data_IF_569684821402
#
_entry.id   IF_569684821402
#
_cell.length_a   1.000
_cell.length_b   1.000
_cell.length_c   1.000
_cell.angle_alpha   90.00
_cell.angle_beta   90.00
_cell.angle_gamma   90.00
#
_symmetry.space_group_name_H-M   'P 1'
#
loop_
_entity.id
_entity.type
_entity.pdbx_description
1 polymer ?
#
# COMPACT_ATOMS: atom_id res chain seq x y z
N UNK A 1 -27.54 -5.03 -17.41
CA UNK A 1 -26.28 -3.78 -18.53
C UNK A 1 -26.91 -2.87 -18.46
N UNK A 2 -28.48 -2.78 -18.54
CA UNK A 2 -29.15 -1.00 -18.43
C UNK A 2 -28.42 -0.18 -17.35
N UNK A 3 -29.08 -0.78 -16.24
CA UNK A 3 -28.13 0.03 -14.70
C UNK A 3 -27.03 0.80 -14.85
N UNK A 4 -26.68 -0.17 -15.35
CA UNK A 4 -24.52 0.57 -15.30
C UNK A 4 -24.60 1.54 -16.67
N UNK A 5 -25.11 1.27 -17.67
CA UNK A 5 -24.85 2.55 -18.26
C UNK A 5 -25.89 3.80 -18.29
N UNK A 6 -27.19 3.80 -17.56
CA UNK A 6 -27.83 4.55 -16.47
C UNK A 6 -26.95 5.45 -15.67
N UNK A 7 -25.84 4.26 -14.86
CA UNK A 7 -25.15 5.06 -13.69
C UNK A 7 -24.03 5.95 -14.43
N UNK A 8 -23.22 5.18 -15.73
CA UNK A 8 -22.60 6.12 -16.60
C UNK A 8 -23.00 7.09 -16.67
N UNK A 9 -24.15 7.54 -17.28
CA UNK A 9 -25.25 8.62 -17.97
C UNK A 9 -25.04 9.59 -16.67
N UNK A 10 -24.59 9.15 -15.39
CA UNK A 10 -25.02 9.93 -13.84
C UNK A 10 -23.46 10.24 -13.58
N UNK A 11 -22.32 9.82 -14.22
CA UNK A 11 -21.03 10.23 -14.18
C UNK A 11 -20.13 8.90 -13.07
N UNK A 12 -21.11 7.64 -13.08
CA UNK A 12 -20.38 6.68 -12.56
C UNK A 12 -19.31 5.78 -13.63
N UNK A 13 -18.43 6.46 -13.29
CA UNK A 13 -16.94 5.66 -13.86
C UNK A 13 -16.20 4.26 -13.71
N UNK A 14 -16.63 3.46 -12.66
CA UNK A 14 -16.52 1.65 -12.62
C UNK A 14 -16.84 1.10 -13.35
N UNK A 15 -16.09 -0.20 -13.37
CA UNK A 15 -16.63 -1.65 -14.43
C UNK A 15 -18.22 -1.61 -13.89
N UNK A 16 -18.83 -2.76 -15.32
CA UNK A 16 -19.93 -2.93 -15.10
C UNK A 16 -19.76 -3.97 -14.20
N UNK A 17 -18.57 -4.75 -13.98
CA UNK A 17 -18.79 -6.18 -13.19
C UNK A 17 -18.75 -5.76 -11.49
N UNK A 18 -18.37 -4.07 -11.23
CA UNK A 18 -18.51 -3.74 -9.88
C UNK A 18 -19.79 -3.56 -9.57
N UNK A 19 -20.74 -3.01 -10.57
CA UNK A 19 -22.41 -2.62 -10.48
C UNK A 19 -22.45 -4.21 -10.13
N UNK A 20 -22.77 -5.58 -10.99
CA UNK A 20 -23.12 -6.38 -10.71
C UNK A 20 -22.92 -7.20 -9.23
N UNK A 21 -21.75 -6.89 -9.24
CA UNK A 21 -21.42 -8.03 -7.92
C UNK A 21 -22.25 -7.24 -6.37
N UNK A 22 -22.46 -5.18 -6.76
CA UNK A 22 -23.52 -4.58 -5.54
C UNK A 22 -24.63 -5.30 -5.88
N UNK A 23 -25.29 -5.26 -7.08
CA UNK A 23 -26.72 -5.86 -7.10
C UNK A 23 -26.85 -7.57 -6.63
N UNK A 24 -25.92 -8.46 -6.83
CA UNK A 24 -25.43 -9.65 -6.03
C UNK A 24 -25.84 -9.53 -4.99
N UNK A 25 -25.07 -8.34 -3.81
CA UNK A 25 -25.03 -8.02 -2.71
C UNK A 25 -26.33 -8.22 -2.23
N UNK A 26 -26.87 -6.79 -2.80
CA UNK A 26 -28.24 -6.85 -2.45
C UNK A 26 -29.42 -7.60 -2.56
N UNK A 27 -29.57 -8.40 -3.59
CA UNK A 27 -30.47 -9.24 -3.86
C UNK A 27 -30.15 -10.27 -2.66
N UNK A 28 -29.21 -10.89 -2.23
CA UNK A 28 -28.95 -11.79 -0.97
C UNK A 28 -29.53 -11.25 0.06
N UNK A 29 -29.36 -9.80 0.46
CA UNK A 29 -29.73 -9.31 1.50
C UNK A 29 -30.98 -9.06 1.66
N UNK A 30 -31.40 -8.35 0.42
CA UNK A 30 -33.14 -8.79 0.61
C UNK A 30 -33.73 -9.86 0.55
N UNK A 31 -33.29 -11.28 -0.09
CA UNK A 31 -33.95 -12.45 0.67
C UNK A 31 -33.52 -12.83 1.53
N UNK A 32 -32.58 -12.56 2.86
CA UNK A 32 -32.24 -12.41 4.25
C UNK A 32 -33.22 -11.52 5.09
N UNK A 33 -34.07 -10.73 4.04
CA UNK A 33 -34.94 -9.79 5.27
C UNK A 33 -34.47 -8.43 5.24
N UNK A 34 -33.38 -8.17 4.85
CA UNK A 34 -32.74 -6.70 4.30
C UNK A 34 -33.57 -5.83 3.79
N UNK A 35 -33.90 -4.76 4.39
CA UNK A 35 -34.17 -3.56 3.60
C UNK A 35 -32.85 -2.75 3.34
N UNK A 36 -32.82 -2.20 2.18
CA UNK A 36 -31.52 -1.04 2.62
C UNK A 36 -32.61 0.12 2.64
N UNK A 37 -32.28 0.78 3.80
CA UNK A 37 -32.54 2.39 4.13
C UNK A 37 -32.25 3.03 3.50
N UNK A 38 -32.84 3.50 1.91
CA UNK A 38 -32.71 4.71 1.08
C UNK A 38 -31.70 6.03 1.58
N UNK A 39 -30.88 5.93 2.77
CA UNK A 39 -30.18 7.37 2.57
C UNK A 39 -29.65 7.67 1.16
N UNK A 40 -30.31 8.16 0.97
CA UNK A 40 -29.85 8.87 -0.62
C UNK A 40 -28.52 10.16 -0.27
N UNK A 41 -28.05 9.89 1.13
CA UNK A 41 -26.29 10.43 0.91
C UNK A 41 -25.78 10.72 -0.51
N UNK A 42 -25.75 11.90 -1.22
CA UNK A 42 -25.22 12.44 -1.82
C UNK A 42 -23.57 12.19 -2.00
N UNK A 43 -22.85 11.28 -2.21
CA UNK A 43 -21.59 10.82 -2.36
C UNK A 43 -20.60 11.40 -2.80
N UNK A 44 -20.73 12.54 -2.31
CA UNK A 44 -19.68 13.78 -2.95
C UNK A 44 -18.05 13.10 -2.92
N UNK A 45 -17.83 12.67 -3.91
CA UNK A 45 -16.27 12.51 -4.00
C UNK A 45 -15.50 12.97 -3.04
N UNK A 46 -14.71 13.01 -2.03
CA UNK A 46 -14.21 13.60 -1.60
C UNK A 46 -12.96 13.94 -2.26
N UNK A 47 -12.99 15.65 -2.37
CA UNK A 47 -12.12 16.36 -3.44
C UNK A 47 -10.96 16.24 -2.98
N UNK A 48 -9.74 15.38 -2.42
CA UNK A 48 -8.64 15.59 -2.52
C UNK A 48 -7.56 14.15 -2.83
N UNK A 49 -6.38 13.99 -2.67
CA UNK A 49 -5.50 13.07 -3.08
C UNK A 49 -6.04 11.53 -2.10
N UNK A 50 -6.53 10.79 -3.00
CA UNK A 50 -6.91 9.40 -2.14
C UNK A 50 -5.72 8.67 -1.27
N UNK A 51 -6.02 8.01 -0.29
CA UNK A 51 -5.20 7.42 0.28
C UNK A 51 -4.05 6.85 0.18
N UNK A 52 -4.41 6.08 -1.29
CA UNK A 52 -3.23 5.64 -1.65
C UNK A 52 -1.84 6.59 -2.33
N UNK A 53 -2.41 7.72 -2.94
CA UNK A 53 -1.51 8.90 -3.32
C UNK A 53 -1.48 9.61 -2.37
N UNK A 54 -1.61 9.96 -1.43
CA UNK A 54 -0.50 10.41 -0.18
C UNK A 54 0.44 8.82 0.34
N UNK A 55 -0.05 8.42 0.98
CA UNK A 55 1.05 7.29 1.16
C UNK A 55 2.37 7.21 0.64
N UNK A 56 2.47 7.31 -1.01
CA UNK A 56 2.97 7.72 -1.71
C UNK A 56 4.38 8.48 -1.81
N UNK A 57 3.63 10.01 -1.70
CA UNK A 57 3.55 11.10 -1.26
C UNK A 57 4.40 11.28 -0.56
N UNK A 58 4.13 10.41 0.97
CA UNK A 58 4.62 10.53 2.16
C UNK A 58 6.05 9.98 2.36
N UNK A 59 5.89 8.64 1.70
CA UNK A 59 7.48 7.69 1.54
C UNK A 59 7.87 8.70 0.75
N UNK A 60 8.05 9.16 -0.30
CA UNK A 60 8.72 10.43 -0.85
C UNK A 60 9.44 11.23 -0.45
N UNK A 61 10.85 11.40 -0.69
CA UNK A 61 11.53 12.32 -0.36
C UNK A 61 11.39 13.37 -0.21
N UNK A 62 11.21 14.79 1.06
CA UNK A 62 10.83 16.02 0.73
C UNK A 62 11.42 16.49 -0.63
N UNK A 63 12.60 16.42 -1.12
CA UNK A 63 13.22 17.42 -2.00
C UNK A 63 12.97 16.70 -3.34
N UNK A 64 12.31 15.91 -3.64
CA UNK A 64 11.73 14.96 -4.99
C UNK A 64 9.80 15.26 -4.89
N UNK A 65 9.74 15.85 -3.85
CA UNK A 65 7.75 15.97 -4.07
C UNK A 65 7.26 17.20 -4.71
N UNK A 66 6.36 17.33 -5.43
CA UNK A 66 5.99 18.49 -5.99
C UNK A 66 5.22 19.04 -4.98
N UNK A 67 4.69 20.77 -5.00
CA UNK A 67 4.85 21.74 -4.45
C UNK A 67 3.13 21.33 -3.67
N UNK A 68 2.30 20.95 -4.46
CA UNK A 68 1.14 20.61 -4.46
C UNK A 68 0.90 19.32 -3.46
N UNK A 69 1.76 18.40 -3.41
CA UNK A 69 1.69 17.58 -2.60
C UNK A 69 2.39 17.42 -1.74
N UNK A 70 3.41 18.32 -1.32
CA UNK A 70 3.70 18.52 -0.22
C UNK A 70 2.78 19.41 0.89
N UNK A 71 2.07 20.60 -0.06
CA UNK A 71 0.77 21.30 0.72
C UNK A 71 0.31 20.35 1.25
N UNK A 72 -0.44 19.04 0.13
CA UNK A 72 -1.32 18.23 0.98
C UNK A 72 -1.06 17.39 1.41
N UNK A 73 0.72 17.65 2.29
CA UNK A 73 0.57 16.77 3.00
C UNK A 73 0.85 17.47 4.88
N UNK A 74 1.50 18.91 4.58
CA UNK A 74 1.03 19.65 5.94
C UNK A 74 -0.33 20.15 6.18
N UNK A 75 -1.28 20.08 5.15
CA UNK A 75 -2.85 20.15 5.39
C UNK A 75 -3.31 19.04 6.44
N UNK A 76 -2.69 18.00 5.95
CA UNK A 76 -3.28 16.34 6.45
C UNK A 76 -2.37 16.56 8.23
N UNK A 77 -0.95 17.14 8.33
CA UNK A 77 -0.25 17.14 9.77
C UNK A 77 -1.52 18.56 10.21
N UNK A 78 -1.32 19.78 9.74
CA UNK A 78 -2.54 20.33 10.62
C UNK A 78 -4.07 20.09 11.31
N UNK A 79 -4.39 19.49 10.23
CA UNK A 79 -5.68 18.49 10.41
C UNK A 79 -5.93 17.56 10.93
N UNK A 80 -4.67 16.93 11.62
CA UNK A 80 -5.41 15.45 12.61
C UNK A 80 -3.60 15.45 13.53
N UNK A 81 -4.14 15.68 14.85
CA UNK A 81 -2.92 15.27 15.66
C UNK A 81 -1.91 14.00 15.36
N UNK A 82 -2.72 12.88 15.27
CA UNK A 82 -2.24 11.39 14.75
C UNK A 82 -1.25 11.47 14.23
N UNK A 83 -1.68 12.20 12.65
CA UNK A 83 -0.79 12.37 11.61
C UNK A 83 0.46 13.36 11.98
N UNK A 84 0.15 14.41 12.32
CA UNK A 84 1.70 15.35 12.78
C UNK A 84 2.21 14.69 13.62
N UNK A 85 1.93 13.97 14.53
CA UNK A 85 2.96 12.80 15.36
C UNK A 85 3.37 11.84 14.80
N UNK A 86 2.77 11.08 13.46
CA UNK A 86 3.18 10.23 12.66
C UNK A 86 4.45 10.52 12.06
N UNK A 87 3.91 11.54 11.55
CA UNK A 87 5.03 12.24 10.25
C UNK A 87 6.61 12.19 10.30
N UNK A 88 6.59 12.55 11.54
CA UNK A 88 8.25 12.82 11.84
C UNK A 88 8.92 11.55 12.27
N UNK A 89 8.33 10.44 13.32
CA UNK A 89 8.71 9.00 13.44
C UNK A 89 8.48 8.81 11.86
N UNK A 90 8.05 8.39 11.10
CA UNK A 90 7.89 8.06 9.46
C UNK A 90 9.12 8.18 9.01
N UNK A 91 9.27 9.30 8.76
CA UNK A 91 10.34 10.36 7.91
C UNK A 91 12.08 9.67 8.86
N UNK A 92 11.52 9.60 10.54
CA UNK A 92 13.23 9.32 10.95
C UNK A 92 13.12 7.80 10.28
N UNK A 93 12.17 6.72 10.56
CA UNK A 93 12.27 5.59 9.87
C UNK A 93 12.98 5.51 8.50
N UNK A 94 12.27 6.18 7.65
CA UNK A 94 12.59 6.05 6.09
C UNK A 94 14.24 6.90 5.98
N UNK A 95 14.90 7.59 6.61
CA UNK A 95 15.92 8.00 7.08
C UNK A 95 17.13 6.94 7.67
N UNK A 96 16.32 6.46 8.47
CA UNK A 96 17.20 5.19 9.07
C UNK A 96 17.48 3.97 7.15
N UNK A 97 16.22 3.72 7.01
CA UNK A 97 16.27 2.82 5.53
C UNK A 97 17.23 3.51 4.48
N UNK A 98 17.01 4.53 3.90
CA UNK A 98 18.04 5.53 3.66
C UNK A 98 19.76 5.41 3.72
N UNK A 99 20.02 6.04 4.81
CA UNK A 99 21.42 5.93 5.25
C UNK A 99 22.25 4.88 5.96
N UNK A 100 21.27 3.91 5.68
CA UNK A 100 21.23 2.37 6.20
C UNK A 100 21.99 2.24 7.60
N UNK A 101 21.08 3.07 8.78
CA UNK A 101 21.82 3.80 10.05
C UNK A 101 21.07 2.27 10.84
N UNK A 102 21.45 0.87 10.70
CA UNK A 102 20.74 -0.31 12.03
C UNK A 102 21.08 0.33 13.13
N UNK A 103 22.61 0.82 13.30
CA UNK A 103 22.59 1.49 15.11
C UNK A 103 21.40 2.30 15.43
N UNK A 104 21.03 3.52 14.45
CA UNK A 104 19.62 3.92 15.53
C UNK A 104 18.41 3.17 15.55
N UNK A 105 18.50 1.90 14.88
CA UNK A 105 16.78 0.90 14.83
C UNK A 105 16.31 0.99 16.28
N UNK A 106 17.32 0.47 17.24
CA UNK A 106 16.63 0.40 19.03
C UNK A 106 15.80 1.56 19.06
N UNK A 107 16.34 2.95 19.42
CA UNK A 107 16.19 4.10 19.71
C UNK A 107 14.90 4.29 19.20
N UNK A 108 14.95 4.18 17.34
CA UNK A 108 13.45 4.38 17.09
C UNK A 108 12.29 3.68 17.37
N UNK A 109 12.70 1.97 17.95
CA UNK A 109 11.80 0.84 18.20
C UNK A 109 11.18 1.45 19.33
N UNK A 110 11.95 2.23 20.46
CA UNK A 110 11.59 2.43 21.51
C UNK A 110 10.73 3.88 21.31
N UNK A 111 11.19 4.68 20.85
CA UNK A 111 10.67 6.05 20.29
C UNK A 111 8.98 5.72 19.57
N UNK A 112 8.86 5.00 18.86
CA UNK A 112 7.57 4.49 18.08
C UNK A 112 6.59 4.06 18.83
N UNK A 113 7.50 2.83 19.61
CA UNK A 113 6.79 1.80 20.95
C UNK A 113 5.66 3.12 22.29
N UNK A 114 6.75 4.10 22.01
CA UNK A 114 6.33 4.99 23.26
C UNK A 114 5.10 6.54 22.38
N UNK A 115 4.96 6.01 21.38
CA UNK A 115 4.48 7.41 20.87
C UNK A 115 3.19 7.46 21.05
N UNK A 116 2.14 6.73 21.34
CA UNK A 116 0.72 6.49 21.55
C UNK A 116 -0.24 6.15 20.21
N UNK A 117 0.68 6.05 19.35
CA UNK A 117 -0.08 5.34 18.39
C UNK A 117 0.06 4.02 17.75
N UNK A 118 -0.66 3.54 17.72
CA UNK A 118 -1.05 2.00 18.25
C UNK A 118 -0.41 1.27 16.94
N UNK A 119 -0.45 2.03 15.50
CA UNK A 119 -0.16 1.32 14.43
C UNK A 119 1.15 1.56 14.48
N UNK A 120 2.21 2.63 15.05
CA UNK A 120 3.28 2.36 14.90
C UNK A 120 4.01 1.47 15.60
N UNK A 121 3.10 1.50 17.05
CA UNK A 121 3.98 0.58 18.58
C UNK A 121 3.53 -0.91 17.83
N UNK A 122 2.72 -1.32 16.76
CA UNK A 122 2.70 -2.90 16.28
C UNK A 122 3.91 -3.06 15.29
N UNK A 123 3.88 -1.74 14.24
CA UNK A 123 4.93 -2.29 13.59
C UNK A 123 6.61 -2.09 14.13
N UNK A 124 6.57 -1.04 15.00
CA UNK A 124 7.73 -1.31 16.28
C UNK A 124 8.13 -2.58 17.01
N UNK A 125 6.93 -3.50 17.43
CA UNK A 125 6.99 -4.54 18.11
C UNK A 125 7.06 -5.66 16.92
N UNK A 126 6.81 -5.62 15.53
CA UNK A 126 7.03 -6.36 14.36
C UNK A 126 8.59 -6.68 14.32
N UNK A 127 9.52 -4.97 14.31
CA UNK A 127 10.78 -4.80 14.07
C UNK A 127 11.55 -5.59 15.32
N UNK A 128 11.01 -5.32 16.06
CA UNK A 128 11.30 -5.84 17.26
C UNK A 128 11.59 -7.59 17.67
N UNK A 129 10.72 -8.06 16.91
CA UNK A 129 10.70 -9.75 16.92
C UNK A 129 11.77 -10.24 16.24
N UNK A 130 12.29 -9.31 15.25
CA UNK A 130 13.32 -9.52 13.68
C UNK A 130 14.69 -8.93 13.90
N UNK A 131 14.52 -8.43 14.92
CA UNK A 131 15.60 -6.94 14.95
C UNK A 131 16.73 -7.34 15.03
N UNK A 132 17.56 -8.65 14.61
CA UNK A 132 18.76 -9.17 14.11
C UNK A 132 18.97 -8.74 12.95
N UNK A 133 17.87 -9.63 12.27
CA UNK A 133 17.32 -9.84 10.77
C UNK A 133 17.74 -7.82 9.86
N UNK A 134 16.41 -7.53 10.36
CA UNK A 134 16.00 -6.00 10.55
C UNK A 134 17.36 -5.14 10.16
N UNK A 135 18.18 -5.04 11.59
CA UNK A 135 19.31 -4.56 11.70
C UNK A 135 20.70 -4.86 10.66
N UNK A 136 20.82 -6.28 10.48
CA UNK A 136 21.83 -6.67 9.19
C UNK A 136 21.47 -5.84 8.12
N UNK A 137 20.06 -6.20 7.52
CA UNK A 137 19.36 -5.66 6.43
C UNK A 137 19.54 -4.33 6.38
N UNK A 138 19.70 -3.40 7.57
CA UNK A 138 20.03 -1.94 7.80
C UNK A 138 21.21 -1.62 7.34
N UNK A 139 22.37 -2.77 7.41
CA UNK A 139 23.74 -2.28 8.22
C UNK A 139 24.52 -2.88 6.90
N UNK A 140 24.38 -4.26 6.53
CA UNK A 140 24.88 -5.11 5.69
C UNK A 140 24.62 -4.31 3.97
N UNK A 141 25.57 -4.71 3.19
CA UNK A 141 25.96 -3.91 2.04
C UNK A 141 24.91 -5.00 0.94
N UNK A 142 25.01 -6.04 1.55
CA UNK A 142 23.98 -7.40 0.65
C UNK A 142 22.48 -7.08 0.59
N UNK A 143 22.02 -7.21 -0.71
CA UNK A 143 20.27 -6.70 -1.13
C UNK A 143 20.07 -8.51 -1.39
N UNK A 144 18.86 -8.58 -0.96
CA UNK A 144 18.10 -9.08 -1.69
C UNK A 144 17.27 -9.49 -3.21
N UNK A 145 17.37 -8.19 -3.24
CA UNK A 145 16.54 -7.56 -4.21
C UNK A 145 16.87 -8.39 -5.54
N UNK A 146 18.47 -8.77 -5.84
CA UNK A 146 18.28 -9.75 -7.25
C UNK A 146 17.88 -10.69 -6.97
N UNK A 147 17.82 -11.67 -5.80
CA UNK A 147 16.95 -13.04 -6.06
C UNK A 147 15.75 -12.51 -6.19
N UNK A 148 14.79 -11.56 -5.12
CA UNK A 148 13.69 -11.36 -5.78
C UNK A 148 13.66 -10.44 -7.08
N UNK A 149 14.03 -10.62 -7.93
CA UNK A 149 13.58 -9.90 -9.08
C UNK A 149 14.21 -11.40 -10.11
N UNK A 150 14.84 -12.26 -9.94
CA UNK A 150 15.36 -13.44 -10.08
C UNK A 150 13.87 -14.18 -10.18
N UNK A 151 12.88 -13.82 -8.90
CA UNK A 151 12.01 -15.32 -8.88
C UNK A 151 10.75 -14.45 -9.28
N UNK A 152 10.60 -12.69 -9.29
CA UNK A 152 9.43 -12.57 -9.79
C UNK A 152 9.22 -12.78 -11.59
N UNK A 153 10.20 -12.67 -12.26
CA UNK A 153 10.97 -12.93 -13.51
C UNK A 153 10.68 -14.24 -13.66
N UNK A 154 10.73 -15.71 -12.99
CA UNK A 154 10.53 -16.88 -12.64
C UNK A 154 8.98 -17.03 -12.95
N UNK A 155 8.30 -15.83 -12.04
CA UNK A 155 6.88 -15.97 -11.53
C UNK A 155 5.98 -15.77 -13.26
N UNK A 156 6.66 -14.62 -13.71
CA UNK A 156 6.04 -13.82 -14.92
C UNK A 156 6.23 -14.99 -16.09
N UNK A 157 7.19 -15.77 -16.44
CA UNK A 157 7.94 -17.15 -17.10
C UNK A 157 6.39 -17.68 -17.24
N UNK A 158 6.49 -17.91 -15.71
CA UNK A 158 5.70 -19.06 -15.07
C UNK A 158 3.93 -19.28 -15.65
N UNK A 159 3.37 -17.53 -15.37
CA UNK A 159 2.28 -17.19 -15.80
C UNK A 159 2.08 -16.67 -17.58
N UNK A 160 3.24 -16.50 -17.98
CA UNK A 160 3.49 -16.66 -19.10
C UNK A 160 2.87 -17.74 -20.13
N UNK A 161 3.94 -18.75 -19.75
CA UNK A 161 3.00 -20.64 -19.68
C UNK A 161 1.57 -21.16 -19.28
N UNK A 162 0.90 -20.39 -18.70
CA UNK A 162 -0.47 -20.83 -18.81
C UNK A 162 -0.62 -21.64 -17.20
N UNK A 163 0.70 -21.87 -16.55
CA UNK A 163 0.81 -23.09 -15.70
C UNK A 163 1.39 -24.54 -16.53
N UNK A 164 1.69 -24.34 -17.67
CA UNK A 164 1.88 -25.59 -18.60
C UNK A 164 3.41 -25.50 -18.61
N UNK A 165 4.13 -24.72 -18.27
CA UNK A 165 5.23 -24.80 -18.40
C UNK A 165 5.93 -25.46 -18.03
N UNK A 166 6.46 -26.97 -17.92
CA UNK A 166 7.43 -27.59 -16.76
C UNK A 166 9.09 -26.95 -16.69
N UNK A 167 9.05 -28.03 -15.23
CA UNK A 167 10.81 -27.12 -15.15
C UNK A 167 11.70 -26.89 -16.03
N UNK A 168 12.09 -27.88 -16.52
CA UNK A 168 12.58 -27.85 -17.65
C UNK A 168 12.37 -26.42 -19.02
N UNK A 169 11.13 -26.86 -19.27
CA UNK A 169 10.67 -25.44 -20.11
C UNK A 169 11.35 -23.96 -19.46
N UNK A 170 10.67 -24.01 -18.03
CA UNK A 170 11.37 -23.04 -17.36
C UNK A 170 12.67 -22.48 -17.35
N UNK A 171 13.80 -23.86 -16.88
CA UNK A 171 15.20 -23.22 -16.98
C UNK A 171 15.71 -22.68 -18.13
N UNK A 172 14.87 -23.74 -19.09
CA UNK A 172 15.88 -22.93 -20.79
C UNK A 172 15.29 -21.60 -20.92
N UNK A 173 13.79 -20.70 -20.77
CA UNK A 173 13.54 -19.80 -21.13
C UNK A 173 14.22 -18.59 -19.86
N UNK A 174 14.60 -19.40 -18.30
CA UNK A 174 15.36 -18.21 -17.65
C UNK A 174 16.72 -18.04 -18.03
N UNK A 175 17.31 -19.03 -18.81
CA UNK A 175 18.55 -18.91 -19.46
C UNK A 175 18.95 -18.75 -20.54
N UNK A 176 18.07 -18.31 -21.24
CA UNK A 176 18.32 -17.57 -22.60
C UNK A 176 18.01 -15.86 -23.22
N UNK A 177 17.59 -15.70 -22.14
CA UNK A 177 17.27 -14.26 -22.16
C UNK A 177 18.29 -13.92 -21.24
N UNK A 178 19.27 -13.22 -22.35
CA UNK A 178 20.60 -12.04 -21.87
C UNK A 178 20.06 -11.04 -22.91
#
# INVERSE_FOLDING_TARGET
>A
MQLWRELQALGYTYSSRTVSRFITRLRRASEAGWAPETQTSPYTRPQGPSARAVSFTWVCPEAKRAQDAQLSIDQLRQGAQSIGQAYPLSQAFLALVRERRGDALEAWITEAAASGLEALARFAQGLRDDLAAVKAGLTLPWSNGPVEGHVNRLKVLKRQGYGRAGVGLLRQRVMQVV
#
